data_IF_523404695093
#
_entry.id   IF_523404695093
#
_cell.length_a   1.000
_cell.length_b   1.000
_cell.length_c   1.000
_cell.angle_alpha   90.00
_cell.angle_beta   90.00
_cell.angle_gamma   90.00
#
_symmetry.space_group_name_H-M   'P 1'
#
loop_
_entity.id
_entity.type
_entity.pdbx_description
1 polymer ?
#
# COMPACT_ATOMS: atom_id res chain seq x y z
N UNK A 1 -34.11 -6.65 48.87
CA UNK A 1 -33.03 -6.17 48.43
C UNK A 1 -33.02 -6.65 46.96
N UNK A 2 -33.30 -5.49 45.49
CA UNK A 2 -33.62 -5.91 44.85
C UNK A 2 -32.72 -5.13 43.95
N UNK A 3 -31.67 -5.96 43.26
CA UNK A 3 -30.62 -5.81 42.15
C UNK A 3 -31.17 -5.35 41.18
N UNK A 4 -31.12 -3.81 40.93
CA UNK A 4 -31.43 -3.05 39.57
C UNK A 4 -30.42 -3.55 38.79
N UNK A 5 -30.27 -4.22 38.16
CA UNK A 5 -29.51 -4.88 36.39
C UNK A 5 -30.06 -3.36 35.74
N UNK A 6 -29.13 -3.12 35.84
CA UNK A 6 -29.38 -2.08 34.35
C UNK A 6 -29.53 -1.92 33.38
N UNK A 7 -31.03 -1.77 32.50
CA UNK A 7 -31.20 -2.97 31.36
C UNK A 7 -30.31 -2.45 30.08
N UNK A 8 -29.87 -2.98 29.42
CA UNK A 8 -28.97 -2.27 28.16
C UNK A 8 -29.79 -1.81 27.22
N UNK A 9 -29.66 -0.57 27.06
CA UNK A 9 -30.34 0.49 26.00
C UNK A 9 -30.02 0.08 24.24
N UNK A 10 -31.16 0.32 23.62
CA UNK A 10 -31.44 0.31 22.92
C UNK A 10 -31.51 1.08 21.82
N UNK A 11 -30.85 1.50 20.31
CA UNK A 11 -31.36 2.41 19.55
C UNK A 11 -31.75 2.23 18.27
N UNK A 12 -33.24 2.47 18.40
CA UNK A 12 -33.94 2.02 16.76
C UNK A 12 -34.42 3.31 16.54
N UNK A 13 -34.65 3.36 14.94
CA UNK A 13 -34.51 4.25 13.63
C UNK A 13 -36.67 3.57 13.44
N UNK A 14 -37.70 4.14 13.78
CA UNK A 14 -38.69 3.82 13.44
C UNK A 14 -39.37 4.82 12.31
N UNK A 15 -39.49 4.30 11.16
CA UNK A 15 -39.85 5.32 10.09
C UNK A 15 -41.63 5.04 10.07
N UNK A 16 -42.61 5.69 10.18
CA UNK A 16 -43.86 5.90 10.69
C UNK A 16 -43.83 6.46 9.28
N UNK A 17 -45.58 6.51 8.22
CA UNK A 17 -46.16 7.25 7.13
C UNK A 17 -45.53 8.68 7.33
N UNK A 18 -45.98 9.41 8.07
CA UNK A 18 -44.89 10.82 7.54
C UNK A 18 -43.90 11.44 8.24
N UNK A 19 -43.24 10.45 9.00
CA UNK A 19 -42.26 11.23 9.60
C UNK A 19 -41.18 9.45 10.83
N UNK A 20 -40.15 10.32 10.41
CA UNK A 20 -38.84 8.86 11.09
C UNK A 20 -38.62 9.75 12.47
N UNK A 21 -38.10 8.51 12.96
CA UNK A 21 -38.08 8.51 14.65
C UNK A 21 -36.91 8.05 15.06
N UNK A 22 -35.85 8.37 16.07
CA UNK A 22 -34.75 7.75 16.62
C UNK A 22 -34.73 7.80 18.20
N UNK A 23 -35.28 6.18 18.86
CA UNK A 23 -35.07 5.91 19.88
C UNK A 23 -34.16 5.01 20.78
N UNK A 24 -33.53 5.74 21.94
CA UNK A 24 -33.37 4.87 22.91
C UNK A 24 -34.30 4.21 23.64
N UNK A 25 -34.36 2.56 23.86
CA UNK A 25 -35.71 2.15 24.37
C UNK A 25 -34.67 1.04 25.15
N UNK A 26 -34.76 0.22 26.01
CA UNK A 26 -34.75 -0.53 27.15
C UNK A 26 -34.69 -1.57 26.41
N UNK A 27 -33.63 -2.96 26.71
CA UNK A 27 -34.10 -3.67 25.49
C UNK A 27 -34.91 -5.04 25.93
N UNK A 28 -35.51 -5.18 27.44
CA UNK A 28 -36.15 -5.83 28.26
C UNK A 28 -37.43 -5.39 27.88
N UNK A 29 -38.03 -4.21 26.93
CA UNK A 29 -39.69 -4.22 27.33
C UNK A 29 -40.05 -4.36 26.39
N UNK A 30 -41.21 -5.00 26.11
CA UNK A 30 -42.20 -5.77 25.26
C UNK A 30 -42.87 -4.73 24.14
N UNK A 31 -42.60 -4.72 22.92
CA UNK A 31 -43.04 -4.53 21.57
C UNK A 31 -44.69 -3.87 22.14
N UNK A 32 -45.16 -4.38 22.75
CA UNK A 32 -46.49 -3.96 22.53
C UNK A 32 -46.99 -3.04 23.78
N UNK A 33 -45.74 -2.93 24.51
CA UNK A 33 -45.35 -1.73 25.54
C UNK A 33 -44.81 -0.12 24.62
N UNK A 34 -44.31 -0.44 24.06
CA UNK A 34 -43.12 0.11 23.08
C UNK A 34 -44.55 1.18 22.33
N UNK A 35 -45.56 0.41 21.49
CA UNK A 35 -46.02 0.61 20.43
C UNK A 35 -47.18 2.26 20.63
N UNK A 36 -47.72 2.14 22.10
CA UNK A 36 -48.16 3.71 22.17
C UNK A 36 -47.59 4.87 22.59
N UNK A 37 -46.07 4.43 22.96
CA UNK A 37 -45.59 5.47 22.83
C UNK A 37 -44.74 6.11 21.24
N UNK A 38 -44.56 5.05 20.79
CA UNK A 38 -44.00 4.84 19.29
C UNK A 38 -45.52 5.77 18.38
N UNK A 39 -46.66 5.79 18.38
CA UNK A 39 -47.83 6.08 18.14
C UNK A 39 -47.69 7.50 18.57
N UNK A 40 -47.72 8.07 20.09
CA UNK A 40 -47.94 9.75 20.31
C UNK A 40 -46.65 10.26 19.90
N UNK A 41 -45.61 9.58 19.83
CA UNK A 41 -44.12 10.57 18.77
C UNK A 41 -44.51 11.03 17.60
N UNK A 42 -45.13 9.74 16.61
CA UNK A 42 -45.47 9.54 15.32
C UNK A 42 -46.75 10.56 15.20
N UNK A 43 -47.66 10.80 15.64
CA UNK A 43 -48.60 12.05 15.44
C UNK A 43 -50.01 12.00 16.27
N UNK A 44 -50.39 12.63 16.44
CA UNK A 44 -51.73 12.84 17.57
C UNK A 44 -53.08 11.87 16.62
N UNK A 45 -52.99 12.12 15.45
CA UNK A 45 -54.17 11.34 14.78
C UNK A 45 -54.10 9.81 14.20
N UNK A 46 -52.35 9.56 14.81
CA UNK A 46 -52.22 8.20 14.26
C UNK A 46 -52.94 6.82 15.52
N UNK A 47 -53.05 7.27 16.61
CA UNK A 47 -53.39 6.42 17.88
C UNK A 47 -55.16 6.34 17.61
N UNK A 48 -55.67 7.22 17.09
CA UNK A 48 -57.31 7.19 16.75
C UNK A 48 -57.84 6.61 15.43
N UNK A 49 -56.68 6.84 14.30
CA UNK A 49 -56.83 6.16 12.96
C UNK A 49 -56.18 4.77 12.98
N UNK A 50 -55.84 3.95 14.30
CA UNK A 50 -55.69 2.60 13.77
C UNK A 50 -57.31 1.69 14.51
N UNK A 51 -58.10 1.88 14.86
CA UNK A 51 -59.46 1.93 14.82
C UNK A 51 -59.63 1.20 13.10
N UNK A 52 -59.56 1.91 12.22
CA UNK A 52 -59.93 1.82 11.25
C UNK A 52 -59.28 0.59 10.12
N UNK A 53 -58.47 0.22 10.70
CA UNK A 53 -57.10 -0.37 10.10
C UNK A 53 -56.64 -1.73 10.62
N UNK A 54 -57.29 -2.38 12.24
CA UNK A 54 -56.90 -3.43 13.02
C UNK A 54 -55.35 -3.02 14.11
N UNK A 55 -55.42 -1.55 14.14
CA UNK A 55 -54.16 -1.44 14.81
C UNK A 55 -52.98 -1.04 14.19
N UNK A 56 -52.06 -1.19 14.68
CA UNK A 56 -50.50 -0.78 14.37
C UNK A 56 -49.47 -1.93 14.69
N UNK A 57 -48.49 -2.54 13.63
CA UNK A 57 -47.64 -3.36 13.55
C UNK A 57 -46.26 -2.59 13.46
N UNK A 58 -45.45 -3.21 13.87
CA UNK A 58 -43.77 -2.80 13.66
C UNK A 58 -42.97 -4.10 13.46
N UNK A 59 -42.27 -3.88 12.04
CA UNK A 59 -42.35 -4.37 10.86
C UNK A 59 -40.56 -4.38 10.59
N UNK A 60 -39.86 -5.63 10.45
CA UNK A 60 -38.52 -5.55 9.78
C UNK A 60 -38.82 -5.49 8.26
N UNK A 61 -37.72 -4.51 7.35
CA UNK A 61 -38.10 -3.93 5.96
C UNK A 61 -37.67 -6.02 5.70
N UNK A 62 -39.00 -6.38 4.79
CA UNK A 62 -38.74 -8.53 4.30
C UNK A 62 -38.81 -9.21 5.08
N UNK A 63 -38.96 -8.97 6.43
CA UNK A 63 -39.19 -9.60 7.71
C UNK A 63 -41.42 -9.81 8.12
N UNK A 64 -41.36 -10.56 8.85
CA UNK A 64 -42.94 -10.71 9.28
C UNK A 64 -43.09 -9.55 10.15
N UNK A 65 -44.46 -8.90 10.72
CA UNK A 65 -44.33 -7.76 11.99
C UNK A 65 -44.34 -9.06 13.08
N UNK A 66 -43.48 -7.93 13.94
CA UNK A 66 -43.01 -8.52 14.92
C UNK A 66 -43.50 -8.71 15.86
N UNK A 67 -43.48 -9.84 17.10
CA UNK A 67 -44.26 -10.46 18.35
C UNK A 67 -44.69 -9.29 18.97
N UNK A 68 -45.84 -8.78 19.38
CA UNK A 68 -45.98 -7.79 20.42
C UNK A 68 -45.89 -8.11 22.23
N UNK A 69 -45.38 -9.59 22.23
CA UNK A 69 -45.26 -9.66 23.30
C UNK A 69 -43.77 -10.04 23.44
N UNK A 70 -43.36 -9.72 22.81
CA UNK A 70 -41.60 -10.02 22.23
C UNK A 70 -40.59 -8.92 22.58
N UNK A 71 -39.50 -8.92 23.77
CA UNK A 71 -38.80 -7.78 24.01
C UNK A 71 -37.51 -7.51 22.95
N UNK A 72 -37.26 -6.24 22.87
CA UNK A 72 -36.14 -6.06 22.16
C UNK A 72 -35.21 -7.06 21.90
N UNK A 73 -34.46 -7.58 23.24
CA UNK A 73 -33.69 -8.90 23.43
C UNK A 73 -34.10 -10.04 22.76
N UNK A 74 -34.95 -10.06 22.92
CA UNK A 74 -35.76 -11.44 22.59
C UNK A 74 -36.20 -11.62 20.68
N UNK A 75 -35.89 -10.67 19.93
CA UNK A 75 -36.76 -9.98 19.46
C UNK A 75 -35.28 -10.46 17.85
N UNK A 76 -33.97 -10.10 18.64
CA UNK A 76 -32.30 -10.01 18.18
C UNK A 76 -32.69 -8.51 17.85
N UNK A 77 -33.40 -7.51 18.00
CA UNK A 77 -33.24 -6.28 17.43
C UNK A 77 -31.93 -5.41 18.08
N UNK A 78 -31.20 -5.23 16.81
CA UNK A 78 -29.60 -4.69 17.00
C UNK A 78 -30.29 -3.27 16.98
N UNK A 79 -28.37 -2.72 18.26
CA UNK A 79 -28.33 -1.33 17.74
C UNK A 79 -28.21 -0.20 16.63
N UNK A 80 -29.38 0.91 16.09
CA UNK A 80 -29.52 1.49 14.69
C UNK A 80 -30.09 0.57 13.52
N UNK A 81 -31.09 -0.22 14.27
CA UNK A 81 -31.81 -1.34 12.86
C UNK A 81 -33.23 0.25 13.17
N UNK A 82 -33.77 -0.58 11.78
CA UNK A 82 -34.49 0.46 11.27
C UNK A 82 -36.06 -0.86 10.93
N UNK A 83 -36.95 -0.08 11.68
CA UNK A 83 -38.36 -0.87 11.39
C UNK A 83 -39.25 0.07 10.97
N UNK A 84 -39.78 -0.31 10.16
CA UNK A 84 -41.41 0.16 9.65
C UNK A 84 -42.55 -0.04 10.53
N UNK A 85 -43.26 0.85 11.48
CA UNK A 85 -44.82 1.21 12.01
C UNK A 85 -45.96 0.94 11.01
N UNK A 86 -46.49 0.55 10.60
CA UNK A 86 -47.40 0.26 9.34
C UNK A 86 -49.08 -0.27 10.07
N UNK A 87 -50.19 0.26 9.08
CA UNK A 87 -51.61 -0.54 9.72
C UNK A 87 -51.09 -1.68 9.17
N UNK A 88 -52.00 -2.56 10.20
CA UNK A 88 -51.95 -3.97 10.54
C UNK A 88 -52.40 -4.87 9.02
N UNK A 89 -53.61 -4.38 8.48
CA UNK A 89 -54.18 -4.40 6.94
C UNK A 89 -53.35 -4.40 6.36
N UNK A 90 -52.20 -3.54 5.80
CA UNK A 90 -51.00 -3.10 4.94
C UNK A 90 -49.45 -3.84 5.92
N UNK A 91 -49.49 -4.57 6.53
CA UNK A 91 -47.97 -5.46 7.00
C UNK A 91 -48.01 -5.87 5.58
N UNK A 92 -46.21 -5.50 5.82
CA UNK A 92 -45.40 -5.74 4.21
C UNK A 92 -45.76 -7.34 4.41
N UNK A 93 -45.66 -8.57 3.27
CA UNK A 93 -45.61 -10.08 3.18
C UNK A 93 -44.41 -9.77 3.31
N UNK A 94 -43.59 -11.22 3.89
CA UNK A 94 -42.87 -11.73 3.83
C UNK A 94 -42.06 -12.45 2.90
N UNK A 95 -40.85 -11.71 2.59
CA UNK A 95 -40.13 -11.82 1.22
C UNK A 95 -39.76 -13.93 1.02
N UNK A 96 -40.35 -13.77 0.25
CA UNK A 96 -40.86 -15.08 -0.45
C UNK A 96 -39.58 -15.11 -1.52
N UNK A 97 -38.48 -16.13 -0.93
CA UNK A 97 -37.39 -16.38 -2.71
C UNK A 97 -38.27 -17.50 -2.97
N UNK A 98 -39.20 -17.21 -4.57
CA UNK A 98 -39.37 -17.71 -5.20
C UNK A 98 -38.43 -19.31 -5.76
N UNK A 99 -37.28 -18.53 -5.64
CA UNK A 99 -36.15 -19.72 -6.35
C UNK A 99 -35.19 -19.81 -5.42
N UNK A 100 -34.94 -21.33 -5.06
CA UNK A 100 -34.30 -21.15 -3.84
C UNK A 100 -32.54 -21.55 -4.26
N UNK A 101 -33.14 -21.83 -5.91
CA UNK A 101 -31.42 -21.75 -6.40
C UNK A 101 -30.81 -20.92 -6.56
N UNK A 102 -31.93 -19.60 -7.18
CA UNK A 102 -31.24 -18.74 -7.53
C UNK A 102 -31.10 -17.59 -6.63
N UNK A 103 -31.50 -17.51 -5.27
CA UNK A 103 -31.15 -17.28 -4.19
C UNK A 103 -29.65 -17.98 -3.26
N UNK A 104 -29.73 -18.64 -3.94
CA UNK A 104 -28.10 -19.66 -3.22
C UNK A 104 -26.95 -19.13 -4.27
N UNK A 105 -27.50 -19.20 -5.21
CA UNK A 105 -26.60 -18.61 -6.56
C UNK A 105 -26.05 -17.05 -6.70
N UNK A 106 -27.20 -16.24 -6.21
CA UNK A 106 -26.98 -15.03 -5.52
C UNK A 106 -26.31 -15.03 -4.44
N UNK A 107 -26.78 -15.46 -3.37
CA UNK A 107 -25.88 -15.19 -1.65
C UNK A 107 -24.82 -15.61 -2.01
N UNK A 108 -24.40 -16.84 -3.42
CA UNK A 108 -22.93 -17.36 -3.47
C UNK A 108 -22.13 -16.33 -3.90
N UNK A 109 -22.62 -15.68 -5.16
CA UNK A 109 -22.16 -14.39 -5.92
C UNK A 109 -21.36 -13.49 -5.31
N UNK A 110 -22.40 -12.72 -4.59
CA UNK A 110 -22.67 -11.72 -3.29
C UNK A 110 -21.71 -11.67 -1.92
N UNK A 111 -21.97 -13.03 -1.21
CA UNK A 111 -20.57 -13.00 -0.05
C UNK A 111 -19.34 -14.13 -0.19
N UNK A 112 -19.15 -14.75 -1.29
CA UNK A 112 -18.55 -15.62 -1.03
C UNK A 112 -17.53 -15.32 -2.28
N UNK A 113 -16.96 -14.11 -2.80
CA UNK A 113 -15.82 -13.37 -3.70
C UNK A 113 -16.07 -14.41 -4.72
N UNK A 114 -16.64 -13.96 -5.75
CA UNK A 114 -17.55 -14.76 -7.13
C UNK A 114 -16.61 -14.02 -7.90
N UNK A 115 -15.86 -15.03 -9.07
CA UNK A 115 -15.03 -15.10 -10.21
C UNK A 115 -16.29 -14.01 -11.08
N UNK A 116 -15.44 -13.09 -11.17
CA UNK A 116 -15.63 -11.60 -12.22
C UNK A 116 -15.00 -11.76 -13.69
N UNK A 117 -15.14 -11.34 -14.41
CA UNK A 117 -14.38 -10.57 -15.86
C UNK A 117 -13.38 -9.93 -15.24
N UNK A 118 -13.52 -9.03 -14.70
CA UNK A 118 -12.36 -8.28 -13.44
C UNK A 118 -11.19 -9.45 -12.87
N UNK A 119 -11.48 -9.88 -12.14
CA UNK A 119 -10.75 -11.26 -11.30
C UNK A 119 -9.48 -11.80 -12.42
N UNK A 120 -10.61 -12.38 -13.74
CA UNK A 120 -10.19 -12.87 -14.99
C UNK A 120 -9.28 -12.17 -15.47
N UNK A 121 -9.36 -10.99 -16.02
CA UNK A 121 -8.46 -10.07 -16.69
C UNK A 121 -6.93 -9.82 -15.69
N UNK A 122 -7.35 -9.35 -14.41
CA UNK A 122 -6.15 -9.49 -13.45
C UNK A 122 -5.48 -11.04 -13.18
N UNK A 123 -6.04 -12.17 -13.15
CA UNK A 123 -5.21 -13.32 -13.09
C UNK A 123 -4.39 -13.03 -14.32
N UNK A 124 -5.26 -13.14 -15.98
CA UNK A 124 -4.37 -13.28 -16.66
C UNK A 124 -3.10 -12.07 -17.20
N UNK A 125 -3.52 -11.06 -16.55
CA UNK A 125 -2.21 -10.21 -16.56
C UNK A 125 -1.51 -10.51 -16.17
N UNK A 126 -1.57 -10.84 -14.82
CA UNK A 126 -1.18 -11.79 -13.78
C UNK A 126 -0.07 -12.65 -14.46
N UNK A 127 -0.66 -13.61 -15.09
CA UNK A 127 -0.05 -14.71 -15.59
C UNK A 127 0.75 -13.73 -16.96
N UNK A 128 0.61 -13.28 -17.79
CA UNK A 128 1.76 -12.51 -18.78
C UNK A 128 2.97 -12.05 -18.03
N UNK A 129 2.47 -11.14 -16.69
CA UNK A 129 3.38 -10.53 -16.01
C UNK A 129 4.89 -12.17 -15.68
N UNK A 130 4.08 -13.08 -14.89
CA UNK A 130 4.78 -14.31 -14.69
C UNK A 130 5.75 -14.80 -16.04
N UNK A 131 5.08 -14.96 -17.22
CA UNK A 131 6.01 -15.51 -18.63
C UNK A 131 6.54 -15.12 -18.64
N UNK A 132 6.53 -13.48 -18.94
CA UNK A 132 7.76 -12.87 -19.46
C UNK A 132 8.62 -12.83 -18.55
N UNK A 133 8.34 -12.46 -17.08
CA UNK A 133 9.57 -12.81 -16.14
C UNK A 133 10.33 -13.78 -16.13
N UNK A 134 9.88 -15.24 -16.54
CA UNK A 134 9.71 -16.40 -16.25
C UNK A 134 10.81 -16.33 -17.99
N UNK A 135 11.06 -15.92 -18.78
CA UNK A 135 11.47 -15.60 -20.32
C UNK A 135 12.44 -14.70 -20.27
N UNK A 136 12.42 -13.52 -19.07
CA UNK A 136 13.60 -12.71 -18.99
C UNK A 136 15.12 -13.70 -18.28
N UNK A 137 14.39 -14.79 -17.24
CA UNK A 137 15.19 -15.37 -16.44
C UNK A 137 15.68 -16.00 -16.88
N UNK A 138 15.38 -16.83 -18.09
CA UNK A 138 15.86 -17.86 -19.00
C UNK A 138 16.68 -17.16 -19.95
N UNK A 139 16.26 -15.54 -20.37
CA UNK A 139 17.31 -15.11 -21.10
C UNK A 139 19.02 -14.77 -20.09
N UNK A 140 18.76 -14.26 -18.74
CA UNK A 140 19.61 -13.95 -17.54
C UNK A 140 20.39 -15.34 -17.59
N UNK A 141 20.10 -16.36 -17.39
CA UNK A 141 20.40 -17.72 -17.14
C UNK A 141 22.22 -17.85 -17.82
N UNK A 142 23.25 -18.13 -16.99
CA UNK A 142 24.73 -18.43 -17.72
C UNK A 142 24.39 -19.17 -18.74
N UNK A 143 25.12 -18.91 -20.31
CA UNK A 143 25.34 -20.14 -21.27
C UNK A 143 25.04 -19.23 -22.35
N UNK A 144 25.30 -20.01 -23.63
CA UNK A 144 25.09 -19.63 -25.38
C UNK A 144 25.55 -18.40 -25.66
N UNK A 145 25.25 -17.50 -26.84
CA UNK A 145 25.89 -16.72 -27.53
C UNK A 145 25.02 -15.41 -26.80
N UNK A 146 25.88 -14.50 -25.83
CA UNK A 146 25.54 -13.45 -25.43
C UNK A 146 25.03 -12.27 -26.53
N UNK A 147 25.05 -12.33 -27.84
CA UNK A 147 24.44 -11.28 -28.64
C UNK A 147 23.15 -11.90 -28.98
N UNK A 148 22.98 -12.97 -28.89
CA UNK A 148 22.03 -13.70 -29.09
C UNK A 148 20.50 -13.28 -27.91
N UNK A 149 21.70 -13.46 -27.16
CA UNK A 149 19.83 -13.54 -25.55
C UNK A 149 19.69 -11.89 -25.60
N UNK A 150 21.13 -10.92 -25.69
CA UNK A 150 20.84 -9.28 -25.75
C UNK A 150 19.76 -8.97 -26.76
N UNK A 151 19.82 -9.43 -28.18
CA UNK A 151 18.99 -9.24 -29.10
C UNK A 151 17.93 -9.60 -28.59
N UNK A 152 17.57 -10.76 -28.43
CA UNK A 152 16.11 -11.52 -27.85
C UNK A 152 15.16 -10.51 -26.90
N UNK A 153 16.19 -10.08 -25.57
CA UNK A 153 15.96 -9.13 -24.72
C UNK A 153 15.51 -8.01 -25.29
N UNK A 154 16.11 -7.02 -26.36
CA UNK A 154 15.59 -6.25 -26.98
C UNK A 154 14.95 -6.29 -27.62
N UNK A 155 14.58 -6.96 -28.39
CA UNK A 155 13.43 -7.78 -29.43
C UNK A 155 11.74 -7.84 -28.66
N UNK A 156 12.10 -8.59 -27.16
CA UNK A 156 11.25 -8.79 -26.64
C UNK A 156 10.45 -7.41 -26.00
N UNK A 157 11.70 -6.32 -25.57
CA UNK A 157 11.29 -4.97 -24.77
C UNK A 157 10.55 -3.76 -26.08
N UNK A 158 10.54 -4.29 -27.85
CA UNK A 158 10.44 -3.82 -28.33
C UNK A 158 8.73 -4.33 -28.83
N UNK A 159 8.95 -5.58 -28.93
CA UNK A 159 7.28 -5.96 -28.69
C UNK A 159 6.36 -5.72 -27.35
N UNK A 160 6.67 -5.67 -26.43
CA UNK A 160 5.95 -5.37 -25.12
C UNK A 160 6.18 -3.61 -25.73
N UNK A 161 6.71 -2.95 -25.87
CA UNK A 161 5.92 -1.70 -26.10
C UNK A 161 5.26 -1.10 -27.05
N UNK A 162 5.19 -2.00 -28.64
CA UNK A 162 4.21 -2.11 -29.38
C UNK A 162 2.97 -2.93 -28.85
N UNK A 163 2.77 -3.76 -28.08
CA UNK A 163 1.97 -4.19 -27.51
C UNK A 163 1.34 -3.35 -26.62
N UNK A 164 1.99 -2.26 -25.54
CA UNK A 164 1.73 -1.62 -25.04
C UNK A 164 0.48 -0.40 -25.84
N UNK A 165 1.25 -0.15 -26.73
CA UNK A 165 0.72 1.07 -27.51
C UNK A 165 -0.57 0.38 -28.30
N UNK A 166 -0.54 -0.82 -28.83
CA UNK A 166 -1.54 -1.37 -29.06
C UNK A 166 -2.69 -1.79 -28.21
N UNK A 167 -2.48 -2.25 -26.91
CA UNK A 167 -3.54 -2.05 -25.88
C UNK A 167 -3.89 -0.94 -25.19
N UNK A 168 -3.28 0.16 -25.47
CA UNK A 168 -3.91 1.21 -24.76
C UNK A 168 -4.54 2.07 -25.81
N UNK A 169 -4.09 2.31 -26.94
CA UNK A 169 -4.53 2.89 -28.03
C UNK A 169 -5.37 2.67 -28.90
N UNK A 170 -5.58 1.19 -29.28
CA UNK A 170 -6.13 0.49 -30.23
C UNK A 170 -7.52 -0.42 -29.61
N UNK A 171 -7.27 -0.73 -28.54
CA UNK A 171 -8.28 -1.99 -27.70
C UNK A 171 -8.90 -1.14 -26.93
N UNK A 172 -7.62 0.27 -25.31
CA UNK A 172 -8.77 1.06 -25.01
C UNK A 172 -8.48 0.45 -23.70
N UNK A 173 -7.86 -0.55 -23.53
CA UNK A 173 -7.39 -1.18 -22.17
C UNK A 173 -6.36 -0.61 -21.62
N UNK A 174 -6.38 0.31 -20.76
CA UNK A 174 -5.22 1.10 -20.47
C UNK A 174 -4.45 0.39 -19.01
N UNK A 175 -4.96 -0.64 -19.04
CA UNK A 175 -4.25 -1.11 -17.47
C UNK A 175 -3.64 -2.54 -18.25
N UNK A 176 -4.08 -2.99 -19.11
CA UNK A 176 -3.28 -3.91 -20.39
C UNK A 176 -1.85 -3.30 -20.79
N UNK A 177 -2.28 -2.50 -21.50
CA UNK A 177 -0.93 -1.07 -22.09
C UNK A 177 -0.29 -0.76 -20.86
N UNK A 178 -1.01 -0.37 -19.56
CA UNK A 178 0.36 -0.37 -18.13
C UNK A 178 1.35 -1.43 -17.88
N UNK A 179 0.74 -2.86 -18.10
CA UNK A 179 1.44 -4.14 -17.82
C UNK A 179 2.50 -4.19 -18.65
N UNK A 180 2.33 -4.32 -19.85
CA UNK A 180 2.93 -4.80 -21.19
C UNK A 180 4.44 -3.90 -21.24
N UNK A 181 3.97 -1.96 -20.92
CA UNK A 181 5.08 -1.52 -20.96
C UNK A 181 5.65 -1.04 -19.62
N UNK A 182 4.93 -1.91 -18.83
CA UNK A 182 6.14 -1.47 -17.73
C UNK A 182 7.24 -2.86 -17.84
N UNK A 183 6.55 -4.11 -18.68
CA UNK A 183 7.78 -5.73 -18.70
C UNK A 183 8.78 -4.95 -19.25
N UNK A 184 8.86 -4.00 -20.31
CA UNK A 184 9.22 -3.14 -21.46
C UNK A 184 10.64 -3.17 -20.88
N UNK A 185 10.73 -2.15 -19.46
CA UNK A 185 12.07 -1.83 -18.93
C UNK A 185 13.01 -2.47 -18.54
N UNK A 186 12.01 -3.87 -17.80
CA UNK A 186 13.33 -4.72 -17.22
C UNK A 186 13.75 -5.54 -18.53
N UNK A 187 13.02 -5.88 -19.53
CA UNK A 187 13.72 -6.47 -21.09
C UNK A 187 14.59 -5.97 -21.52
N UNK A 188 14.34 -4.68 -21.73
CA UNK A 188 15.35 -3.37 -22.39
C UNK A 188 16.45 -3.69 -21.41
N UNK A 189 16.43 -3.42 -20.24
CA UNK A 189 17.18 -3.08 -19.03
C UNK A 189 18.41 -4.78 -19.39
N UNK A 190 17.87 -5.63 -19.25
CA UNK A 190 18.49 -6.57 -19.54
C UNK A 190 19.13 -6.82 -20.32
N UNK A 191 18.89 -6.56 -22.02
CA UNK A 191 19.49 -6.32 -23.04
C UNK A 191 21.14 -5.26 -22.81
N UNK A 192 20.56 -3.90 -22.42
CA UNK A 192 21.77 -3.29 -22.22
C UNK A 192 22.60 -4.06 -20.43
N UNK A 193 22.45 -4.80 -19.80
CA UNK A 193 22.95 -5.20 -18.97
C UNK A 193 23.93 -6.55 -19.50
N UNK A 194 23.79 -7.07 -20.80
CA UNK A 194 24.07 -8.36 -21.69
C UNK A 194 25.60 -7.46 -22.07
N UNK A 195 25.15 -6.58 -23.23
CA UNK A 195 25.86 -6.14 -23.92
C UNK A 195 27.63 -5.69 -23.58
N UNK A 196 27.62 -5.17 -21.87
CA UNK A 196 29.33 -4.49 -22.29
C UNK A 196 30.03 -5.78 -21.69
N UNK A 197 29.19 -7.04 -21.59
CA UNK A 197 30.63 -8.52 -21.47
C UNK A 197 31.33 -8.59 -19.94
N UNK A 198 32.20 -8.60 -20.38
CA UNK A 198 33.61 -8.75 -19.31
C UNK A 198 33.16 -10.01 -17.89
N UNK A 199 34.20 -9.97 -16.87
CA UNK A 199 34.16 -11.41 -16.02
C UNK A 199 33.43 -10.42 -15.00
N UNK A 200 33.13 -11.37 -13.77
CA UNK A 200 31.80 -10.82 -12.39
C UNK A 200 32.99 -11.35 -11.57
N UNK A 201 34.15 -11.43 -11.75
CA UNK A 201 35.36 -12.09 -10.96
C UNK A 201 36.19 -11.64 -10.93
N UNK A 202 37.25 -11.51 -10.27
CA UNK A 202 38.71 -11.03 -9.62
C UNK A 202 38.09 -9.42 -9.57
N UNK A 203 39.71 -8.52 -9.73
CA UNK A 203 39.85 -7.51 -9.55
C UNK A 203 39.14 -6.26 -10.32
N UNK A 204 38.59 -6.65 -11.27
CA UNK A 204 37.93 -5.76 -12.08
C UNK A 204 36.41 -5.86 -12.31
N UNK A 205 35.81 -6.77 -10.90
CA UNK A 205 34.58 -7.31 -10.77
C UNK A 205 33.62 -6.25 -10.31
N UNK A 206 34.11 -5.04 -9.84
CA UNK A 206 32.86 -3.90 -9.83
C UNK A 206 32.96 -2.99 -10.81
N UNK A 207 34.16 -2.72 -11.67
CA UNK A 207 34.33 -1.87 -12.97
C UNK A 207 32.57 -2.62 -13.89
N UNK A 208 33.00 -4.10 -14.07
CA UNK A 208 32.44 -4.95 -15.12
C UNK A 208 30.86 -4.99 -14.37
N UNK A 209 30.74 -4.91 -12.80
CA UNK A 209 29.09 -4.56 -12.38
C UNK A 209 28.72 -3.26 -12.65
N UNK A 210 29.69 -2.26 -12.36
CA UNK A 210 29.53 -0.82 -13.10
C UNK A 210 28.68 -0.68 -14.05
N UNK A 211 29.53 -1.16 -15.22
CA UNK A 211 29.51 -0.91 -16.56
C UNK A 211 28.33 -1.48 -17.11
N UNK A 212 27.94 -2.80 -16.66
CA UNK A 212 26.07 -3.50 -16.80
C UNK A 212 25.39 -2.89 -16.18
N UNK A 213 25.58 -2.23 -14.77
CA UNK A 213 24.28 -1.21 -14.47
C UNK A 213 23.83 -0.33 -14.97
N UNK A 214 24.97 0.36 -15.49
CA UNK A 214 25.04 1.50 -16.52
C UNK A 214 24.23 1.44 -17.50
N UNK A 215 24.82 0.53 -18.27
CA UNK A 215 23.60 -0.17 -19.68
C UNK A 215 22.83 -0.74 -19.33
N UNK A 216 22.11 -1.11 -18.51
CA UNK A 216 21.00 -1.50 -18.10
C UNK A 216 19.97 -0.58 -17.88
N UNK A 217 20.57 0.21 -16.50
CA UNK A 217 19.73 1.87 -16.10
C UNK A 217 19.50 2.55 -17.37
N UNK A 218 20.50 2.46 -18.03
CA UNK A 218 20.08 3.85 -19.53
C UNK A 218 19.19 3.16 -20.44
N UNK A 219 18.94 1.80 -20.54
CA UNK A 219 18.58 1.49 -21.57
C UNK A 219 17.22 0.67 -20.77
N UNK A 220 17.15 0.48 -19.27
CA UNK A 220 15.67 0.65 -18.52
C UNK A 220 15.05 1.48 -18.54
N UNK A 221 15.65 2.72 -18.64
CA UNK A 221 14.83 4.08 -18.48
C UNK A 221 14.29 4.37 -19.98
N UNK A 222 15.26 4.56 -21.10
CA UNK A 222 15.00 4.55 -22.36
C UNK A 222 13.66 4.29 -22.35
N UNK A 223 13.26 2.56 -21.71
CA UNK A 223 12.25 1.95 -21.71
C UNK A 223 10.84 2.02 -21.22
N UNK A 224 11.47 2.83 -19.93
CA UNK A 224 10.51 3.31 -18.91
C UNK A 224 9.24 4.48 -20.26
N UNK A 225 10.46 5.06 -20.23
CA UNK A 225 10.43 6.63 -21.29
C UNK A 225 9.21 6.17 -22.30
N UNK A 226 9.46 5.56 -23.13
CA UNK A 226 8.94 4.66 -24.34
C UNK A 226 7.72 4.35 -24.09
N UNK A 227 7.81 2.98 -22.96
CA UNK A 227 6.40 2.99 -22.21
C UNK A 227 5.33 4.38 -21.89
N UNK A 228 5.92 4.88 -21.13
CA UNK A 228 5.44 6.31 -21.05
C UNK A 228 4.24 7.05 -22.08
N UNK A 229 5.49 6.85 -23.54
CA UNK A 229 4.92 7.39 -24.45
C UNK A 229 4.16 6.82 -25.26
N UNK A 230 3.90 5.05 -25.22
CA UNK A 230 3.15 4.37 -25.86
C UNK A 230 2.25 4.09 -25.26
N UNK A 231 2.08 3.72 -24.26
CA UNK A 231 0.61 3.54 -23.08
C UNK A 231 -0.18 5.30 -23.09
N UNK A 232 0.76 6.43 -22.26
CA UNK A 232 -0.34 7.82 -21.97
C UNK A 232 -0.64 7.74 -20.87
N UNK A 233 -0.93 6.47 -20.14
CA UNK A 233 -1.86 6.47 -18.66
C UNK A 233 -0.40 5.91 -17.90
N UNK A 234 -1.18 6.13 -16.47
CA UNK A 234 -0.52 5.97 -15.08
C UNK A 234 1.16 6.35 -15.15
N UNK A 235 1.62 8.10 -15.15
CA UNK A 235 2.29 8.67 -15.23
C UNK A 235 3.16 8.37 -13.91
N UNK A 236 2.50 8.44 -13.18
CA UNK A 236 3.50 8.55 -11.65
C UNK A 236 4.11 6.88 -11.97
N UNK A 237 3.93 5.69 -12.28
CA UNK A 237 4.46 4.58 -12.18
C UNK A 237 5.18 4.44 -13.43
N UNK A 238 5.45 4.60 -14.52
CA UNK A 238 6.63 5.00 -15.58
C UNK A 238 7.44 5.74 -15.15
N UNK A 239 7.07 6.99 -14.34
CA UNK A 239 8.71 7.87 -14.04
C UNK A 239 9.02 7.34 -13.02
N UNK A 240 8.48 6.31 -12.22
CA UNK A 240 9.21 5.65 -10.67
C UNK A 240 10.16 4.45 -11.39
N UNK A 241 9.35 3.86 -12.58
CA UNK A 241 10.76 2.87 -13.13
C UNK A 241 11.14 3.97 -13.76
N UNK A 242 11.29 4.74 -14.49
CA UNK A 242 12.53 5.58 -14.82
C UNK A 242 13.51 6.10 -13.80
N UNK A 243 13.06 6.31 -12.40
CA UNK A 243 13.71 7.25 -11.30
C UNK A 243 14.62 5.64 -10.94
N UNK A 244 13.82 4.33 -10.82
CA UNK A 244 14.80 3.44 -10.38
C UNK A 244 15.85 3.03 -11.27
N UNK A 245 15.79 3.16 -12.65
CA UNK A 245 16.33 2.39 -13.77
C UNK A 245 17.74 3.70 -13.72
N UNK A 246 17.36 4.81 -13.66
CA UNK A 246 18.34 5.82 -13.68
C UNK A 246 19.34 5.95 -12.46
N UNK A 247 18.41 5.70 -11.37
CA UNK A 247 19.58 5.43 -10.08
C UNK A 247 20.36 4.14 -9.72
N UNK A 248 19.88 2.89 -10.95
CA UNK A 248 21.09 1.90 -11.36
C UNK A 248 21.86 2.43 -11.75
N UNK A 249 21.43 3.09 -12.93
CA UNK A 249 22.56 3.67 -13.44
C UNK A 249 23.91 4.35 -13.27
N UNK A 250 23.35 5.66 -12.36
CA UNK A 250 24.12 6.13 -11.59
C UNK A 250 24.87 5.46 -10.58
N UNK A 251 24.58 4.48 -10.22
CA UNK A 251 25.49 3.77 -9.15
C UNK A 251 26.06 3.10 -10.09
N UNK A 252 25.87 2.63 -11.16
CA UNK A 252 26.79 2.18 -12.47
C UNK A 252 27.85 2.95 -12.34
N UNK A 253 27.81 4.36 -12.77
CA UNK A 253 28.59 5.44 -13.76
C UNK A 253 29.74 5.68 -11.72
N UNK A 254 29.03 5.70 -10.98
CA UNK A 254 30.28 5.61 -9.80
C UNK A 254 31.14 4.64 -9.75
N UNK A 255 30.61 2.93 -10.10
CA UNK A 255 31.45 2.21 -9.88
C UNK A 255 32.54 1.86 -11.22
N UNK A 256 32.03 2.47 -12.30
CA UNK A 256 32.97 1.69 -13.82
C UNK A 256 33.72 3.41 -13.94
N UNK A 257 32.97 4.18 -13.80
CA UNK A 257 33.92 5.48 -14.16
C UNK A 257 34.08 6.35 -13.04
N UNK A 258 33.91 6.57 -11.12
CA UNK A 258 34.20 6.74 -10.71
C UNK A 258 35.41 5.50 -9.39
N UNK A 259 35.16 4.76 -10.04
CA UNK A 259 36.41 3.54 -9.50
C UNK A 259 35.69 3.45 -7.95
N UNK A 260 34.33 3.78 -7.55
CA UNK A 260 33.64 3.34 -5.85
C UNK A 260 33.25 2.27 -5.99
N UNK A 261 33.98 1.25 -4.90
CA UNK A 261 33.24 0.48 -4.50
C UNK A 261 31.26 -0.10 -4.50
N UNK A 262 31.18 -1.44 -4.60
CA UNK A 262 30.06 -1.66 -4.54
C UNK A 262 29.24 -0.94 -3.50
N UNK A 263 29.95 -0.92 -1.99
CA UNK A 263 29.27 -0.89 -1.01
C UNK A 263 29.12 0.56 -1.27
N UNK A 264 30.21 1.24 -1.32
CA UNK A 264 30.20 2.75 -0.89
C UNK A 264 29.64 3.37 -2.05
N UNK A 265 29.04 3.26 -3.44
CA UNK A 265 27.57 3.12 -4.14
C UNK A 265 26.91 2.93 -3.56
N UNK A 266 26.57 2.05 -3.24
CA UNK A 266 25.16 1.44 -2.65
C UNK A 266 24.62 2.01 -1.29
N UNK A 267 25.69 2.79 -0.61
CA UNK A 267 25.53 3.66 0.55
C UNK A 267 25.46 5.11 0.32
N UNK A 268 26.14 5.55 -0.71
CA UNK A 268 25.83 6.97 -1.27
C UNK A 268 24.31 7.02 -1.82
N UNK A 269 24.39 5.94 -2.83
CA UNK A 269 22.57 5.84 -3.73
C UNK A 269 21.65 5.93 -2.44
N UNK A 270 21.76 4.73 -1.45
CA UNK A 270 20.41 4.51 -0.47
C UNK A 270 20.41 6.45 0.32
N UNK A 271 21.38 6.33 0.57
CA UNK A 271 21.35 8.20 1.57
C UNK A 271 21.12 9.06 0.15
N UNK A 272 21.16 9.22 -0.96
CA UNK A 272 20.69 10.08 -1.56
C UNK A 272 19.27 10.12 -1.86
N UNK A 273 18.77 8.85 -2.37
CA UNK A 273 17.12 8.66 -2.20
C UNK A 273 16.24 8.48 -0.94
N UNK A 274 17.27 8.60 0.33
CA UNK A 274 16.18 8.85 1.55
C UNK A 274 15.96 9.74 1.81
N UNK A 275 17.06 10.48 1.59
CA UNK A 275 17.30 12.13 1.78
C UNK A 275 16.15 12.91 0.57
N UNK A 276 16.10 11.98 -0.66
CA UNK A 276 15.24 12.98 -1.86
C UNK A 276 13.70 12.34 -1.06
N UNK A 277 13.72 11.43 -0.17
CA UNK A 277 12.22 10.38 0.40
C UNK A 277 11.85 11.85 0.87
N UNK A 278 12.55 12.88 1.68
CA UNK A 278 11.78 13.68 2.27
C UNK A 278 11.01 14.81 1.67
N UNK A 279 11.20 14.90 0.40
CA UNK A 279 10.73 16.02 -1.31
C UNK A 279 9.41 15.17 -1.43
N UNK A 280 9.18 13.78 -1.26
CA UNK A 280 7.89 13.21 -1.78
C UNK A 280 6.66 13.74 -2.03
N UNK A 281 6.42 13.86 -0.96
CA UNK A 281 4.97 14.75 -0.53
C UNK A 281 5.01 16.15 -1.50
N UNK A 282 5.79 16.92 -1.23
CA UNK A 282 5.40 18.27 -2.10
C UNK A 282 5.83 18.14 -3.16
N UNK A 283 6.67 17.23 -4.13
CA UNK A 283 7.03 17.02 -5.42
C UNK A 283 5.22 16.42 -5.78
N UNK A 284 5.01 15.35 -5.08
CA UNK A 284 3.70 14.40 -5.74
C UNK A 284 2.18 15.72 -5.41
N UNK A 285 2.50 16.34 -4.41
CA UNK A 285 1.24 17.74 -4.25
C UNK A 285 1.73 18.77 -5.64
N UNK A 286 2.81 18.66 -5.85
CA UNK A 286 2.99 19.82 -6.98
C UNK A 286 2.49 19.05 -8.29
N UNK A 287 3.06 17.74 -8.34
CA UNK A 287 2.82 16.93 -10.04
C UNK A 287 1.30 16.71 -10.08
N UNK A 288 1.02 16.17 -8.90
CA UNK A 288 -0.88 16.83 -9.04
C UNK A 288 -1.50 17.74 -9.61
N UNK A 289 -0.75 18.61 -9.75
CA UNK A 289 -1.14 20.17 -10.20
C UNK A 289 -2.19 20.63 -8.77
N UNK A 290 -2.23 20.47 -7.71
CA UNK A 290 -2.38 21.38 -6.54
C UNK A 290 -1.52 22.28 -5.96
N UNK A 291 -2.50 23.70 -5.42
CA UNK A 291 -1.99 24.64 -5.41
C UNK A 291 -1.71 25.21 -3.56
N UNK A 292 -0.85 25.13 -3.07
CA UNK A 292 -0.92 25.73 -1.54
C UNK A 292 -1.57 26.93 -1.66
N UNK A 293 -2.70 27.11 -1.39
CA UNK A 293 -2.86 28.66 -1.12
C UNK A 293 -1.95 29.66 -0.43
N UNK A 294 -2.22 30.72 -0.53
CA UNK A 294 -1.21 32.17 -0.46
C UNK A 294 -1.75 31.81 1.17
N UNK A 295 -0.72 32.53 2.41
CA UNK A 295 -1.33 32.75 3.22
C UNK A 295 -1.80 34.49 3.73
N UNK A 296 -2.95 34.89 3.36
CA UNK A 296 -3.39 35.65 3.48
C UNK A 296 -3.02 36.66 4.45
N UNK A 297 -2.37 38.02 3.89
CA UNK A 297 -1.06 39.10 4.93
C UNK A 297 -2.12 39.99 5.02
N UNK A 298 -3.32 40.26 4.66
CA UNK A 298 -4.17 41.26 4.61
C UNK A 298 -5.23 40.98 5.00
N UNK A 299 -6.52 41.38 5.90
CA UNK A 299 -7.70 41.26 5.87
C UNK A 299 -8.21 41.00 3.90
N UNK A 300 -7.86 41.92 3.53
CA UNK A 300 -8.73 41.87 2.18
C UNK A 300 -8.61 40.90 1.55
N UNK A 301 -7.31 39.73 1.78
CA UNK A 301 -6.90 38.66 0.96
C UNK A 301 -7.75 37.58 1.95
N UNK A 302 -8.00 37.39 2.80
CA UNK A 302 -9.36 36.68 3.62
C UNK A 302 -10.50 36.25 3.38
N UNK A 303 -10.73 37.22 1.89
CA UNK A 303 -12.42 37.59 0.94
C UNK A 303 -11.62 36.75 -0.43
N UNK A 304 -10.28 36.36 -0.82
CA UNK A 304 -9.49 35.90 -1.93
C UNK A 304 -9.84 34.79 -1.99
N UNK A 305 -10.30 33.93 -2.75
CA UNK A 305 -10.43 32.24 -2.91
C UNK A 305 -11.16 31.91 -1.97
N UNK A 306 -12.24 32.48 -1.51
CA UNK A 306 -13.07 32.01 -0.83
C UNK A 306 -14.55 31.15 -2.01
N UNK A 307 -14.64 30.76 -3.17
CA UNK A 307 -15.05 30.22 -3.76
C UNK A 307 -15.27 28.63 -3.10
N UNK A 308 -15.77 27.89 -2.82
CA UNK A 308 -16.33 26.66 -2.33
C UNK A 308 -15.49 25.46 -3.55
N UNK A 309 -14.07 25.01 -3.30
CA UNK A 309 -13.72 23.93 -4.15
C UNK A 309 -15.02 22.86 -4.22
N UNK A 310 -14.91 22.70 -5.42
CA UNK A 310 -15.89 20.96 -6.17
C UNK A 310 -15.59 20.46 -5.66
N UNK A 311 -16.07 19.21 -4.11
CA UNK A 311 -15.60 18.40 -4.07
C UNK A 311 -14.81 17.50 -4.66
N UNK A 312 -15.13 17.05 -6.02
CA UNK A 312 -15.24 15.80 -6.70
C UNK A 312 -13.35 16.53 -7.53
N UNK A 313 -13.09 17.46 -7.66
CA UNK A 313 -12.04 18.22 -8.36
C UNK A 313 -10.54 17.72 -7.13
N UNK A 314 -11.16 17.90 -5.74
CA UNK A 314 -10.37 18.01 -4.79
C UNK A 314 -9.90 16.39 -4.28
N UNK A 315 -10.86 15.53 -4.83
CA UNK A 315 -10.85 14.08 -4.52
C UNK A 315 -10.04 13.76 -5.29
N UNK A 316 -10.35 13.58 -6.70
CA UNK A 316 -9.43 13.10 -7.63
C UNK A 316 -8.14 13.84 -7.88
N UNK A 317 -7.77 15.09 -7.35
CA UNK A 317 -6.19 15.61 -7.55
C UNK A 317 -5.61 14.57 -6.10
N UNK A 318 -6.60 14.59 -5.05
CA UNK A 318 -6.00 13.63 -3.73
C UNK A 318 -5.83 12.37 -4.43
N UNK A 319 -6.34 11.97 -5.15
CA UNK A 319 -6.35 10.58 -5.84
C UNK A 319 -4.71 10.43 -6.40
N UNK A 320 -5.05 11.15 -7.00
CA UNK A 320 -3.76 11.50 -8.36
C UNK A 320 -2.15 11.67 -7.66
N UNK A 321 -2.45 12.36 -6.28
CA UNK A 321 -1.51 12.72 -5.20
C UNK A 321 -0.87 11.96 -4.36
N UNK A 322 -2.08 11.55 -4.24
CA UNK A 322 -1.77 9.64 -3.31
C UNK A 322 -1.00 8.40 -4.27
N UNK A 323 -1.25 8.36 -6.00
CA UNK A 323 -0.87 7.42 -6.63
C UNK A 323 0.57 8.51 -6.89
N UNK A 324 1.11 9.75 -7.00
CA UNK A 324 2.37 9.80 -7.18
C UNK A 324 3.29 9.54 -6.11
N UNK A 325 2.48 9.83 -5.01
CA UNK A 325 3.20 9.21 -3.82
C UNK A 325 3.63 8.37 -3.28
N UNK A 326 2.82 6.99 -3.81
CA UNK A 326 3.20 5.78 -3.79
C UNK A 326 3.73 5.18 -5.14
N UNK A 327 3.76 5.80 -6.01
CA UNK A 327 5.08 5.49 -6.42
C UNK A 327 6.52 5.66 -6.62
N UNK A 328 6.72 7.21 -6.12
CA UNK A 328 8.01 7.87 -5.89
C UNK A 328 8.34 6.75 -4.59
N UNK A 329 7.76 6.43 -3.31
CA UNK A 329 8.58 5.60 -2.46
C UNK A 329 8.17 4.57 -2.53
N UNK A 330 7.19 3.92 -3.63
CA UNK A 330 7.76 2.11 -4.31
C UNK A 330 9.35 2.61 -5.04
N UNK A 331 9.53 3.49 -5.63
CA UNK A 331 10.82 3.79 -6.41
C UNK A 331 11.96 3.66 -5.40
N UNK A 332 11.36 4.70 -4.08
CA UNK A 332 12.86 4.54 -3.29
C UNK A 332 12.99 3.22 -2.44
N UNK A 333 12.02 2.41 -2.16
CA UNK A 333 12.06 1.09 -1.67
C UNK A 333 12.14 0.53 -2.67
N UNK A 334 12.49 0.40 -4.03
CA UNK A 334 13.17 -0.61 -4.94
C UNK A 334 14.53 -0.45 -5.07
N UNK A 335 14.79 0.82 -5.07
CA UNK A 335 16.10 1.03 -4.76
C UNK A 335 16.86 0.61 -3.88
N UNK A 336 16.04 0.74 -2.12
CA UNK A 336 16.94 0.75 -0.73
C UNK A 336 16.93 -1.03 -0.87
N UNK A 337 16.19 -1.83 -1.52
CA UNK A 337 15.91 -2.85 -1.63
C UNK A 337 17.13 -3.38 -2.28
N UNK A 338 17.64 -3.03 -3.28
CA UNK A 338 19.16 -3.23 -3.81
C UNK A 338 19.82 -2.99 -3.21
N UNK A 339 20.47 -2.11 -2.61
CA UNK A 339 21.33 -1.14 -2.28
C UNK A 339 21.55 -2.05 -0.50
N UNK A 340 20.58 -2.36 -0.49
CA UNK A 340 20.19 -3.50 1.00
C UNK A 340 21.50 -5.16 0.58
N UNK A 341 21.13 -5.27 -0.87
CA UNK A 341 21.33 -6.53 -1.02
C UNK A 341 22.78 -6.34 -0.98
N UNK A 342 23.73 -5.30 -1.44
CA UNK A 342 25.12 -5.06 -2.06
C UNK A 342 25.60 -4.85 -0.70
N UNK A 343 25.13 -4.13 0.83
CA UNK A 343 25.44 -3.75 1.97
C UNK A 343 25.84 -4.95 2.94
N UNK A 344 24.88 -5.78 2.60
CA UNK A 344 24.69 -7.55 3.55
C UNK A 344 25.22 -8.31 2.99
N UNK A 345 25.90 -8.44 2.04
CA UNK A 345 26.60 -9.11 1.29
C UNK A 345 27.99 -10.09 2.12
N UNK A 346 29.07 -9.30 2.94
CA UNK A 346 30.12 -9.44 3.43
C UNK A 346 30.16 -8.29 4.08
N UNK A 347 29.47 -7.53 5.45
CA UNK A 347 29.62 -6.34 5.91
C UNK A 347 30.75 -5.96 6.55
N UNK A 348 31.24 -5.21 6.22
CA UNK A 348 32.28 -4.67 7.20
C UNK A 348 31.48 -3.89 8.18
N UNK A 349 31.81 -3.42 9.78
CA UNK A 349 30.83 -2.84 10.89
C UNK A 349 29.98 -1.55 10.06
N UNK A 350 31.02 -0.64 9.63
CA UNK A 350 30.31 0.65 9.01
C UNK A 350 29.25 -0.22 7.51
N UNK A 351 28.96 -0.96 7.47
CA UNK A 351 27.78 -1.21 6.24
C UNK A 351 26.84 -1.78 7.04
N UNK A 352 27.10 -2.97 8.08
CA UNK A 352 26.20 -3.83 8.75
C UNK A 352 25.18 -2.83 9.24
N UNK A 353 26.23 -1.35 9.75
CA UNK A 353 25.45 -0.33 11.02
C UNK A 353 24.67 0.70 9.76
N UNK A 354 24.88 0.67 8.30
CA UNK A 354 24.35 1.66 7.49
C UNK A 354 23.37 0.93 7.02
N UNK A 355 23.14 0.14 7.17
CA UNK A 355 21.94 -1.26 6.53
C UNK A 355 21.36 -1.52 7.59
N UNK A 356 21.49 -1.39 8.94
CA UNK A 356 20.36 -1.70 10.04
C UNK A 356 19.87 -0.15 9.88
N UNK A 357 20.60 0.77 10.14
CA UNK A 357 20.07 1.86 10.33
C UNK A 357 19.30 2.30 8.83
N UNK A 358 19.43 2.03 7.63
CA UNK A 358 18.67 2.25 6.79
C UNK A 358 17.15 1.38 7.33
N UNK A 359 17.48 -0.17 7.26
CA UNK A 359 16.14 -0.91 7.17
C UNK A 359 15.50 -0.38 8.18
N UNK A 360 15.91 -0.24 9.08
CA UNK A 360 15.16 0.73 10.66
C UNK A 360 14.17 1.81 10.20
N UNK A 361 15.03 2.84 9.15
CA UNK A 361 14.61 3.88 8.69
C UNK A 361 13.29 3.57 7.80
N UNK A 362 13.42 2.71 6.94
CA UNK A 362 12.16 2.16 6.10
C UNK A 362 11.24 2.10 7.03
N UNK A 363 11.30 1.05 7.99
CA UNK A 363 10.05 0.71 8.93
C UNK A 363 10.00 1.79 9.50
N UNK A 364 10.40 2.50 10.01
CA UNK A 364 9.68 3.99 10.83
C UNK A 364 9.25 4.61 9.93
N UNK A 365 9.76 4.87 9.02
CA UNK A 365 9.16 6.11 7.85
C UNK A 365 7.17 5.20 7.50
N UNK A 366 7.81 3.97 7.09
CA UNK A 366 6.19 3.76 7.16
C UNK A 366 5.22 3.76 7.78
N UNK A 367 5.49 4.30 9.30
CA UNK A 367 4.82 4.72 10.32
C UNK A 367 3.53 6.12 9.60
N UNK A 368 4.06 6.72 9.24
CA UNK A 368 3.12 8.02 8.66
C UNK A 368 2.40 8.09 7.87
N UNK A 369 2.55 6.57 6.63
CA UNK A 369 1.62 6.55 5.94
C UNK A 369 0.08 6.15 5.83
N UNK A 370 -0.90 6.71 5.36
CA UNK A 370 -2.17 6.36 5.83
C UNK A 370 -2.59 4.99 4.62
N UNK A 371 -2.36 4.98 3.79
CA UNK A 371 -2.08 3.86 2.74
C UNK A 371 -1.64 2.48 2.99
N UNK A 372 -2.30 1.43 2.96
CA UNK A 372 -1.26 0.69 2.96
C UNK A 372 -0.80 -0.17 2.30
N UNK A 373 -0.99 0.18 0.74
CA UNK A 373 -0.41 -0.33 -0.40
C UNK A 373 1.32 0.99 -0.15
N UNK A 374 1.17 1.84 -0.46
CA UNK A 374 2.24 3.20 0.51
C UNK A 374 2.93 2.88 1.58
N UNK A 375 2.63 2.18 2.27
CA UNK A 375 3.17 1.58 3.85
C UNK A 375 4.08 0.66 3.06
N UNK A 376 3.27 -0.25 2.58
CA UNK A 376 3.90 -1.15 2.25
C UNK A 376 5.49 -1.27 1.36
N UNK A 377 5.80 -0.13 0.37
CA UNK A 377 6.35 -0.07 -0.33
C UNK A 377 7.78 0.64 0.68
N UNK A 378 7.59 0.82 1.54
CA UNK A 378 9.08 1.01 2.49
C UNK A 378 9.08 0.00 3.82
N UNK A 379 8.02 -0.77 3.67
CA UNK A 379 8.14 -1.70 4.86
C UNK A 379 8.18 -3.08 4.49
N UNK A 380 8.01 -3.27 3.34
CA UNK A 380 8.70 -5.01 2.85
C UNK A 380 10.26 -4.84 2.65
N UNK A 381 10.99 -3.29 1.72
CA UNK A 381 12.48 -3.18 1.99
C UNK A 381 12.86 -3.20 2.71
N UNK A 382 12.32 -2.70 3.82
CA UNK A 382 13.36 -2.81 5.04
C UNK A 382 12.98 -4.13 5.95
N UNK A 383 11.96 -4.65 6.21
CA UNK A 383 12.13 -6.00 6.48
C UNK A 383 12.82 -7.10 5.64
N UNK A 384 12.86 -6.72 4.34
CA UNK A 384 14.21 -7.48 3.09
C UNK A 384 15.47 -7.25 3.99
N UNK A 385 15.94 -6.13 4.40
CA UNK A 385 17.26 -5.92 4.74
C UNK A 385 17.67 -6.71 6.27
N UNK A 386 16.53 -6.52 6.94
CA UNK A 386 16.85 -7.22 8.25
C UNK A 386 16.89 -8.60 7.77
N UNK A 387 15.85 -8.95 7.20
CA UNK A 387 16.12 -10.41 6.69
C UNK A 387 17.72 -11.05 6.19
N UNK A 388 18.28 -9.59 5.24
CA UNK A 388 19.41 -10.26 4.89
C UNK A 388 20.39 -10.11 5.78
N UNK A 389 20.32 -9.53 6.59
CA UNK A 389 21.39 -9.13 7.76
C UNK A 389 21.32 -10.30 8.65
N UNK A 390 20.34 -10.74 8.38
CA UNK A 390 20.30 -12.26 9.37
C UNK A 390 20.66 -13.58 9.16
N UNK A 391 20.96 -13.41 7.55
CA UNK A 391 20.80 -15.05 6.86
C UNK A 391 22.24 -14.85 6.43
N UNK A 392 23.02 -13.23 6.54
CA UNK A 392 24.27 -13.22 6.28
C UNK A 392 25.09 -13.16 7.22
N UNK A 393 24.50 -12.53 8.41
CA UNK A 393 25.32 -13.10 10.24
C UNK A 393 24.74 -14.36 10.19
N UNK A 394 24.02 -14.97 10.05
CA UNK A 394 24.26 -16.63 10.23
C UNK A 394 25.24 -17.24 9.68
N UNK A 395 25.37 -17.34 8.21
CA UNK A 395 26.28 -17.80 7.54
C UNK A 395 27.91 -17.50 7.72
N UNK A 396 28.15 -16.27 8.31
CA UNK A 396 29.21 -15.99 9.32
C UNK A 396 29.68 -16.23 10.38
N UNK A 397 28.45 -16.99 11.41
CA UNK A 397 28.82 -17.56 12.51
C UNK A 397 29.64 -19.10 12.33
N UNK A 398 30.14 -19.33 13.45
CA UNK A 398 30.48 -20.77 13.31
C UNK A 398 28.87 -21.81 13.90
N UNK A 399 29.28 -22.82 12.98
CA UNK A 399 27.88 -24.01 13.50
C UNK A 399 27.53 -24.14 15.09
N UNK A 400 28.41 -24.11 15.71
CA UNK A 400 28.22 -23.88 17.18
C UNK A 400 27.33 -23.01 17.44
N UNK A 401 27.50 -21.51 17.15
CA UNK A 401 27.07 -20.25 17.22
C UNK A 401 25.97 -20.14 16.66
N UNK A 402 25.12 -20.55 15.68
CA UNK A 402 23.56 -20.95 14.90
C UNK A 402 22.61 -21.12 15.83
N UNK A 403 22.74 -21.86 16.85
CA UNK A 403 21.55 -22.08 17.73
C UNK A 403 21.40 -20.87 18.73
N UNK A 404 22.41 -19.97 19.11
CA UNK A 404 22.10 -18.88 19.81
C UNK A 404 21.44 -17.52 18.79
N UNK A 405 21.76 -17.77 17.65
CA UNK A 405 21.08 -16.73 16.64
C UNK A 405 19.47 -17.48 16.34
N UNK A 406 19.20 -18.41 16.26
CA UNK A 406 17.91 -18.69 16.37
C UNK A 406 16.68 -18.97 17.15
N UNK A 407 17.83 -19.12 18.55
CA UNK A 407 17.03 -18.56 19.88
C UNK A 407 16.88 -16.88 20.25
N UNK A 408 17.51 -15.88 19.36
CA UNK A 408 17.21 -14.92 19.51
C UNK A 408 16.09 -14.15 18.16
N UNK A 409 16.36 -14.78 17.38
CA UNK A 409 15.08 -14.97 16.36
C UNK A 409 13.81 -15.93 16.99
N UNK A 410 13.77 -16.25 17.37
CA UNK A 410 12.38 -17.10 18.02
C UNK A 410 11.99 -16.20 19.38
N UNK A 411 12.77 -15.34 19.78
CA UNK A 411 12.61 -14.41 21.28
C UNK A 411 11.79 -13.13 19.47
N UNK A 412 12.36 -13.06 19.37
CA UNK A 412 12.00 -11.67 18.30
C UNK A 412 10.67 -12.40 17.98
N UNK A 413 10.43 -13.66 17.39
CA UNK A 413 9.35 -13.75 16.53
C UNK A 413 7.84 -13.53 17.93
N UNK A 414 8.63 -14.22 19.28
CA UNK A 414 7.98 -13.81 20.15
C UNK A 414 7.02 -12.57 20.45
N UNK A 415 7.98 -11.65 20.93
CA UNK A 415 7.99 -10.40 20.55
C UNK A 415 7.19 -9.53 19.67
N UNK A 416 6.96 -10.31 18.51
CA UNK A 416 6.26 -9.68 17.16
C UNK A 416 4.80 -10.29 17.52
N UNK A 417 4.42 -11.42 18.47
CA UNK A 417 3.59 -12.34 18.10
C UNK A 417 2.57 -11.47 19.12
N UNK A 418 3.41 -11.28 19.95
CA UNK A 418 2.42 -10.76 21.41
C UNK A 418 2.32 -8.91 21.05
N UNK A 419 3.04 -8.08 20.21
CA UNK A 419 2.67 -7.03 19.92
C UNK A 419 1.55 -6.96 19.08
N UNK A 420 2.11 -8.18 17.70
CA UNK A 420 0.59 -8.01 17.05
C UNK A 420 -0.81 -8.09 17.96
N UNK A 421 -0.88 -8.65 18.86
CA UNK A 421 -2.11 -8.76 19.62
C UNK A 421 -2.28 -7.95 20.62
N UNK A 422 -1.38 -7.09 20.94
CA UNK A 422 -1.00 -6.45 22.09
C UNK A 422 -1.55 -4.51 21.08
N UNK A 423 -0.76 -4.41 20.16
CA UNK A 423 -0.53 -2.87 19.86
C UNK A 423 -1.77 -2.67 18.93
N UNK A 424 -2.21 -3.26 17.83
CA UNK A 424 -3.28 -2.89 16.90
C UNK A 424 -4.41 -2.27 17.44
N UNK A 425 -4.84 -0.93 16.97
CA UNK A 425 -5.95 -0.53 17.39
C UNK A 425 -6.30 -0.36 19.00
N UNK A 426 -4.82 0.24 19.55
CA UNK A 426 -4.95 0.52 20.78
C UNK A 426 -4.17 2.15 20.51
N UNK A 427 -4.76 2.96 21.73
CA UNK A 427 -3.70 4.24 21.80
C UNK A 427 -2.86 4.18 22.64
N UNK A 428 -1.44 4.55 22.15
CA UNK A 428 -0.29 4.05 22.81
C UNK A 428 -0.05 5.33 23.09
N UNK A 429 0.72 5.22 24.71
CA UNK A 429 0.58 6.14 25.14
C UNK A 429 1.88 7.37 24.71
N UNK A 430 1.84 8.45 25.12
CA UNK A 430 2.59 9.57 23.99
C UNK A 430 4.12 9.59 23.39
N UNK A 431 4.57 9.23 24.94
CA UNK A 431 6.01 8.80 25.12
C UNK A 431 6.86 7.45 23.89
N UNK A 432 5.83 6.95 23.54
CA UNK A 432 6.10 5.65 22.68
C UNK A 432 6.01 6.72 20.97
N UNK A 433 5.08 7.33 20.66
CA UNK A 433 5.17 8.17 19.72
C UNK A 433 6.22 8.78 19.25
N UNK A 434 6.98 9.41 20.51
CA UNK A 434 8.32 10.29 20.63
C UNK A 434 9.60 9.29 20.50
N UNK A 435 8.95 8.35 21.03
CA UNK A 435 10.35 7.84 20.84
C UNK A 435 10.65 7.38 19.53
N UNK A 436 9.86 6.73 19.17
CA UNK A 436 9.74 6.66 17.64
C UNK A 436 10.39 7.60 16.93
N UNK A 437 9.60 8.86 16.74
CA UNK A 437 9.80 10.22 15.97
C UNK A 437 11.88 10.32 16.45
N UNK A 438 11.88 10.50 17.60
CA UNK A 438 13.44 10.49 18.14
C UNK A 438 14.25 9.57 17.21
N UNK A 439 13.80 7.91 17.55
CA UNK A 439 14.58 7.32 16.61
C UNK A 439 14.20 7.34 15.07
N UNK A 440 13.80 7.65 14.84
CA UNK A 440 13.84 8.03 12.85
C UNK A 440 14.65 9.18 12.54
N UNK A 441 14.63 10.28 13.56
CA UNK A 441 15.37 11.60 13.13
C UNK A 441 16.85 11.09 13.40
N UNK A 442 17.25 10.53 14.44
CA UNK A 442 18.71 10.01 14.89
C UNK A 442 18.95 8.96 13.76
N UNK A 443 18.10 8.12 12.94
CA UNK A 443 18.62 7.26 12.40
C UNK A 443 19.03 7.91 10.49
N UNK A 444 18.02 8.66 10.17
CA UNK A 444 18.21 9.79 9.47
C UNK A 444 19.13 10.68 9.43
N UNK A 445 19.29 11.06 10.02
CA UNK A 445 20.61 12.40 10.86
C UNK A 445 21.87 10.90 10.42
N UNK A 446 21.83 10.06 11.05
CA UNK A 446 23.16 9.32 11.28
C UNK A 446 23.39 8.48 9.85
N UNK A 447 22.40 8.71 9.05
CA UNK A 447 22.73 7.78 7.79
C UNK A 447 23.93 8.65 7.57
N UNK A 448 23.96 10.21 6.89
CA UNK A 448 24.84 10.54 6.43
C UNK A 448 26.44 10.45 7.15
N UNK A 449 27.00 10.72 8.35
CA UNK A 449 28.08 9.88 8.46
C UNK A 449 28.12 8.50 8.68
N UNK A 450 27.52 7.67 8.76
CA UNK A 450 27.71 6.33 8.30
C UNK A 450 27.81 5.99 6.39
N UNK A 451 27.23 6.45 5.86
CA UNK A 451 27.78 6.20 4.34
C UNK A 451 29.07 7.12 4.27
N UNK A 452 29.63 8.02 4.98
CA UNK A 452 30.49 8.77 4.65
C UNK A 452 31.85 7.59 5.32
N UNK A 453 31.71 7.00 6.30
CA UNK A 453 32.84 5.68 6.92
C UNK A 453 32.29 4.55 5.73
N UNK A 454 31.54 4.30 5.53
CA UNK A 454 31.61 3.35 4.32
C UNK A 454 32.43 3.41 3.47
N UNK A 455 32.26 5.01 2.61
CA UNK A 455 32.60 5.58 1.63
C UNK A 455 34.48 5.39 1.88
N UNK A 456 34.73 5.47 3.04
CA UNK A 456 36.62 5.75 3.49
C UNK A 456 36.36 7.14 3.87
N UNK A 457 36.12 8.00 3.89
CA UNK A 457 36.42 9.75 4.18
C UNK A 457 37.08 9.97 5.57
N UNK A 458 36.90 8.97 6.90
CA UNK A 458 37.03 9.41 7.88
C UNK A 458 38.73 8.68 7.69
N UNK A 459 38.47 7.30 7.10
CA UNK A 459 40.03 6.83 7.13
C UNK A 459 40.87 7.72 6.33
N UNK A 460 40.87 8.25 4.97
CA UNK A 460 41.40 9.23 4.28
C UNK A 460 42.09 10.23 5.12
N UNK A 461 40.95 11.03 6.07
CA UNK A 461 41.28 12.22 6.59
C UNK A 461 41.89 11.71 7.98
N UNK A 462 42.40 10.32 8.04
CA UNK A 462 43.29 10.00 9.30
C UNK A 462 44.32 10.05 8.74
N UNK A 463 44.78 9.56 7.47
CA UNK A 463 46.13 9.41 6.82
C UNK A 463 46.55 10.36 6.38
N UNK A 464 45.61 11.48 6.52
CA UNK A 464 46.67 12.65 5.77
C UNK A 464 46.92 13.72 7.13
N UNK A 465 46.90 13.38 8.32
CA UNK A 465 47.23 13.61 9.77
C UNK A 465 48.18 12.43 10.84
N UNK A 466 48.42 11.70 10.30
CA UNK A 466 49.26 10.71 10.38
C UNK A 466 48.57 9.24 11.22
#
# INVERSE_FOLDING_TARGET
MTDSSVAGLCRLTVRAPATSLDLAVPADVPVADLLPILLRYAGEELEESGLEHGGWVLQRPGGRPLDDEGTLETLDLKDGEVLYLRPHTEALPEVRLDDLVDGIAGVTRDRLHGWTPETSRRLLRTMVVLTVLTGLGVLAWPGGPVTARAAAAGVAGLLLLAGAASASRAVGDAAAGATLGFLAAPSLALAGWLLPGGEMSGAHAHHVLGARLLAAGAAGAGGAVLALAAAAVYTPFFLATAVVAITAAVAGALMSVLDVSVDAASAAVAAAVVLFGGFVPALSFRLAGMRMPALPTSPQQLQEGIEPYHGQDVATRTELASGWMTALYGATGVVCAGCLVALARRPSLAEALTAVALSLLLLLHGRGMVNVGQRLTLVVPGTWGVFLLAVQGAAALDTAARPTLVAGLLALAAVLAIVSWTVPGRRMAPYWGRAGELLHSLLAIGLLPLTLWVIGVFGALRAING
#
